data_IF_518247483078
#
_entry.id   IF_518247483078
#
_cell.length_a   1.000
_cell.length_b   1.000
_cell.length_c   1.000
_cell.angle_alpha   90.00
_cell.angle_beta   90.00
_cell.angle_gamma   90.00
#
_symmetry.space_group_name_H-M   'P 1'
#
loop_
_entity.id
_entity.type
_entity.pdbx_description
1 polymer ?
#
# COMPACT_ATOMS: atom_id res chain seq x y z
N UNK A 1 22.31 9.19 -23.55
CA UNK A 1 21.41 9.41 -22.15
C UNK A 1 21.64 8.39 -21.80
N UNK A 2 22.65 8.08 -21.27
CA UNK A 2 23.03 6.58 -20.92
C UNK A 2 22.65 6.12 -19.63
N UNK A 3 21.82 5.48 -19.41
CA UNK A 3 21.30 4.82 -17.98
C UNK A 3 23.15 3.81 -17.26
N UNK A 4 23.29 4.82 -16.45
CA UNK A 4 24.25 4.88 -15.78
C UNK A 4 24.25 3.28 -14.96
N UNK A 5 24.51 2.26 -15.40
CA UNK A 5 25.16 1.18 -14.74
C UNK A 5 24.33 -0.03 -13.53
N UNK A 6 22.76 0.34 -14.10
CA UNK A 6 22.13 -0.45 -13.23
C UNK A 6 22.15 -1.85 -14.17
N UNK A 7 22.62 -3.03 -13.74
CA UNK A 7 22.37 -3.96 -14.11
C UNK A 7 20.64 -4.80 -13.94
N UNK A 8 20.53 -5.48 -14.78
CA UNK A 8 18.85 -5.73 -15.12
C UNK A 8 17.71 -5.61 -13.93
N UNK A 9 17.40 -4.52 -13.33
CA UNK A 9 16.55 -4.53 -12.47
C UNK A 9 15.57 -5.05 -12.34
N UNK A 10 15.28 -6.21 -11.88
CA UNK A 10 13.65 -6.37 -11.38
C UNK A 10 12.99 -5.94 -11.41
N UNK A 11 11.39 -5.43 -11.95
CA UNK A 11 10.34 -4.99 -12.03
C UNK A 11 9.92 -4.97 -10.65
N UNK A 12 9.48 -3.84 -9.71
CA UNK A 12 8.85 -4.02 -8.79
C UNK A 12 7.01 -4.22 -9.54
N UNK A 13 6.35 -5.78 -8.94
CA UNK A 13 5.52 -5.95 -8.78
C UNK A 13 4.31 -5.32 -8.36
N UNK A 14 3.16 -4.24 -9.30
CA UNK A 14 2.07 -3.36 -8.09
C UNK A 14 1.27 -4.99 -8.42
N UNK A 15 1.06 -4.56 -6.58
CA UNK A 15 -0.04 -5.72 -6.23
C UNK A 15 -1.29 -5.11 -6.34
N UNK A 16 -2.15 -4.09 -6.99
CA UNK A 16 -3.20 -3.28 -6.73
C UNK A 16 -3.26 -2.94 -7.97
N UNK A 17 -4.76 -2.65 -8.76
CA UNK A 17 -5.26 -2.76 -9.91
C UNK A 17 -5.06 -0.92 -9.86
N UNK A 18 -5.11 0.07 -10.39
CA UNK A 18 -5.47 1.61 -10.26
C UNK A 18 -6.81 2.04 -10.19
N UNK A 19 -7.45 1.05 -10.59
CA UNK A 19 -8.87 1.32 -10.55
C UNK A 19 -9.66 1.72 -9.03
N UNK A 20 -8.76 0.08 -8.56
CA UNK A 20 -9.48 -0.19 -6.87
C UNK A 20 -9.10 0.96 -5.92
N UNK A 21 -7.50 1.87 -6.11
CA UNK A 21 -6.88 2.92 -5.82
C UNK A 21 -7.88 4.42 -5.71
N UNK A 22 -8.13 4.12 -6.64
CA UNK A 22 -9.27 5.66 -7.50
C UNK A 22 -10.36 4.95 -6.87
N UNK A 23 -11.08 3.93 -6.47
CA UNK A 23 -12.29 3.92 -6.26
C UNK A 23 -12.38 4.02 -4.60
N UNK A 24 -11.07 3.72 -3.82
CA UNK A 24 -11.14 3.83 -2.54
C UNK A 24 -10.53 5.47 -1.81
N UNK A 25 -10.79 6.03 -3.17
CA UNK A 25 -10.48 7.50 -3.07
C UNK A 25 -9.16 8.21 -2.06
N UNK A 26 -8.46 7.13 -2.31
CA UNK A 26 -6.84 7.58 -1.69
C UNK A 26 -6.42 8.79 -2.55
N UNK A 27 -5.62 9.47 -1.41
CA UNK A 27 -5.18 10.92 -2.05
C UNK A 27 -4.22 10.68 -2.63
N UNK A 28 -3.42 11.22 -4.10
CA UNK A 28 -2.30 10.93 -4.51
C UNK A 28 -1.10 10.72 -4.01
N UNK A 29 -0.56 11.12 -2.72
CA UNK A 29 0.25 10.91 -1.98
C UNK A 29 0.54 9.73 -1.52
N UNK A 30 -0.80 8.80 -1.04
CA UNK A 30 -0.52 7.34 -0.76
C UNK A 30 -0.95 6.39 -1.56
N UNK A 31 -0.80 6.42 -3.12
CA UNK A 31 -0.52 5.78 -3.89
C UNK A 31 0.95 5.13 -4.30
N UNK A 32 1.82 5.05 -3.29
CA UNK A 32 2.89 4.28 -3.60
C UNK A 32 2.60 2.55 -3.90
N UNK A 33 3.94 1.97 -4.30
CA UNK A 33 4.00 0.51 -3.98
C UNK A 33 2.98 -0.31 -2.87
N UNK A 34 3.29 0.30 -1.45
CA UNK A 34 2.81 -0.22 -0.08
C UNK A 34 1.51 0.10 -0.14
N UNK A 35 0.31 0.79 -1.24
CA UNK A 35 -0.64 1.12 -1.05
C UNK A 35 -2.19 -0.06 -0.57
N UNK A 36 -1.65 -1.27 -1.23
CA UNK A 36 -2.31 -2.12 -0.88
C UNK A 36 -2.95 -2.38 0.24
N UNK A 37 -1.87 -2.37 1.08
CA UNK A 37 -2.23 -2.40 3.10
C UNK A 37 -3.06 -1.57 3.33
N UNK A 38 -2.88 -0.19 3.05
CA UNK A 38 -4.17 1.00 3.16
C UNK A 38 -5.59 0.76 2.73
N UNK A 39 -5.34 0.08 1.85
CA UNK A 39 -6.92 -0.28 1.31
C UNK A 39 -7.24 -1.63 2.42
N UNK A 40 -6.37 -2.52 2.82
CA UNK A 40 -7.17 -3.68 3.81
C UNK A 40 -7.50 -2.78 5.09
N UNK A 41 -6.45 -1.57 5.59
CA UNK A 41 -6.83 -0.92 7.22
C UNK A 41 -8.08 -0.15 6.94
N UNK A 42 -8.65 0.35 5.65
CA UNK A 42 -8.97 1.03 5.31
C UNK A 42 -11.12 0.21 5.66
N UNK A 43 -10.49 -1.19 4.71
CA UNK A 43 -11.74 -2.14 5.05
C UNK A 43 -11.68 -2.40 6.28
N UNK A 44 -10.53 -2.78 7.12
CA UNK A 44 -10.71 -3.75 8.55
C UNK A 44 -11.28 -2.61 9.41
N UNK A 45 -10.81 -0.93 9.25
CA UNK A 45 -11.94 -0.27 10.57
C UNK A 45 -13.24 -0.19 10.06
N UNK A 46 -13.57 -0.15 8.43
CA UNK A 46 -15.30 -0.08 8.28
C UNK A 46 -16.22 -1.60 8.47
N UNK A 47 -14.84 -2.48 8.81
CA UNK A 47 -15.90 -4.01 9.30
C UNK A 47 -15.79 -4.06 10.80
N UNK A 48 -15.06 -3.79 11.48
CA UNK A 48 -14.73 -3.81 12.82
C UNK A 48 -15.64 -2.86 14.34
N UNK A 49 -15.99 -1.74 13.46
CA UNK A 49 -16.41 -0.33 13.98
C UNK A 49 -17.27 -1.18 15.04
N UNK A 50 -17.45 -1.02 16.60
CA UNK A 50 -16.54 0.24 16.68
C UNK A 50 -14.82 0.10 17.49
N UNK A 51 -14.53 -1.03 17.31
CA UNK A 51 -13.47 -1.81 17.40
C UNK A 51 -12.36 -1.11 17.17
N UNK A 52 -11.87 -0.12 16.85
CA UNK A 52 -10.76 0.72 16.55
C UNK A 52 -9.10 -0.02 17.11
N UNK A 53 -9.04 -0.96 17.97
CA UNK A 53 -7.96 -2.02 18.03
C UNK A 53 -7.61 -3.00 17.43
N UNK A 54 -8.95 -3.01 16.89
CA UNK A 54 -8.90 -4.69 16.00
C UNK A 54 -7.96 -4.82 14.65
N UNK A 55 -7.51 -3.14 14.15
CA UNK A 55 -6.88 -3.50 13.04
C UNK A 55 -5.17 -3.03 13.20
N UNK A 56 -5.13 -3.54 14.28
CA UNK A 56 -3.42 -3.38 14.45
C UNK A 56 -2.61 -4.11 13.33
N UNK A 57 -3.24 -4.88 12.96
CA UNK A 57 -2.17 -6.30 12.15
C UNK A 57 -1.45 -5.11 10.83
N UNK A 58 -3.30 -5.07 10.40
CA UNK A 58 -3.30 -4.39 9.00
C UNK A 58 -2.43 -2.92 8.91
N UNK A 59 -1.96 -2.55 9.88
CA UNK A 59 -1.27 -1.49 10.15
C UNK A 59 0.23 -1.62 10.29
N UNK A 60 0.64 -2.11 11.08
CA UNK A 60 1.55 -2.88 11.02
C UNK A 60 2.13 -3.50 9.82
N UNK A 61 1.64 -4.20 9.25
CA UNK A 61 1.91 -4.64 7.95
C UNK A 61 2.34 -3.43 7.06
N UNK A 62 1.22 -2.47 7.06
CA UNK A 62 1.85 -1.45 6.28
C UNK A 62 3.19 -0.48 6.48
N UNK A 63 3.41 -0.38 7.93
CA UNK A 63 3.92 0.34 8.49
C UNK A 63 5.50 -0.59 8.31
N UNK A 64 5.22 -2.10 8.12
CA UNK A 64 6.62 -2.79 8.01
C UNK A 64 6.55 -2.60 6.22
N UNK A 65 6.00 -2.57 5.52
CA UNK A 65 6.20 -2.45 4.09
C UNK A 65 6.64 -0.79 3.63
N UNK A 66 6.48 0.46 4.20
CA UNK A 66 6.80 1.69 4.22
C UNK A 66 8.35 1.88 4.51
N UNK A 67 8.95 0.60 4.94
CA UNK A 67 9.90 0.44 5.76
C UNK A 67 11.12 0.09 5.01
N UNK A 68 10.57 -1.04 4.09
CA UNK A 68 11.23 -1.57 2.87
C UNK A 68 11.30 -0.71 1.39
N UNK A 69 10.67 -0.04 1.23
CA UNK A 69 10.21 1.00 0.61
C UNK A 69 11.29 1.87 0.22
#
# INVERSE_FOLDING_TARGET
MASLGCKERETVATLVIEMSMNDARLLFQPRDYCAHYRIQRLNSRRDRFPNFQACKREQHAGDACEHLD
#
